data_IF_666019979355
#
_entry.id   IF_666019979355
#
_cell.length_a   1.000
_cell.length_b   1.000
_cell.length_c   1.000
_cell.angle_alpha   90.00
_cell.angle_beta   90.00
_cell.angle_gamma   90.00
#
_symmetry.space_group_name_H-M   'P 1'
#
loop_
_entity.id
_entity.type
_entity.pdbx_description
1 polymer ?
#
# COMPACT_ATOMS: atom_id res chain seq x y z
N UNK A 1 21.19 35.00 14.01
CA UNK A 1 19.29 34.16 14.23
C UNK A 1 19.50 34.26 12.66
N UNK A 2 19.47 33.36 11.36
CA UNK A 2 19.32 33.23 10.40
C UNK A 2 17.44 32.63 10.68
N UNK A 3 16.91 34.49 10.12
CA UNK A 3 15.48 33.96 9.34
C UNK A 3 15.19 33.20 8.77
N UNK A 4 15.08 31.96 8.93
CA UNK A 4 14.96 30.78 7.87
C UNK A 4 13.82 31.55 6.62
N UNK A 5 13.74 31.21 5.60
CA UNK A 5 13.03 32.12 4.48
C UNK A 5 11.93 31.30 4.14
N UNK A 6 10.77 32.06 3.88
CA UNK A 6 9.40 31.53 3.86
C UNK A 6 9.31 30.33 3.05
N UNK A 7 8.79 29.04 3.00
CA UNK A 7 8.51 28.56 2.22
C UNK A 7 7.83 28.94 1.33
N UNK A 8 8.80 29.14 -0.12
CA UNK A 8 8.52 29.48 -1.74
C UNK A 8 8.07 28.31 -2.50
N UNK A 9 6.72 28.49 -2.80
CA UNK A 9 6.12 27.28 -3.56
C UNK A 9 7.12 27.64 -4.99
N UNK A 10 7.21 28.73 -5.51
CA UNK A 10 7.89 29.05 -6.62
C UNK A 10 9.53 28.16 -6.79
N UNK A 11 9.69 28.11 -5.82
CA UNK A 11 10.97 27.44 -5.53
C UNK A 11 11.33 26.19 -5.04
N UNK A 12 10.03 25.13 -4.67
CA UNK A 12 9.57 24.08 -4.94
C UNK A 12 9.76 23.19 -5.77
N UNK A 13 10.66 22.49 -6.04
CA UNK A 13 10.57 21.35 -7.19
C UNK A 13 9.96 20.24 -6.62
N UNK A 14 8.79 19.86 -7.35
CA UNK A 14 7.72 18.97 -7.30
C UNK A 14 8.08 17.50 -7.63
N UNK A 15 9.30 17.90 -8.90
CA UNK A 15 9.61 16.37 -9.50
C UNK A 15 10.60 15.80 -8.87
N UNK A 16 11.62 16.78 -8.50
CA UNK A 16 12.69 16.54 -7.26
C UNK A 16 12.48 15.37 -5.68
N UNK A 17 10.98 16.08 -5.09
CA UNK A 17 10.76 15.26 -4.55
C UNK A 17 9.92 14.27 -4.31
N UNK A 18 9.00 13.97 -5.91
CA UNK A 18 8.54 12.35 -6.13
C UNK A 18 9.91 11.69 -6.40
N UNK A 19 10.88 12.23 -7.09
CA UNK A 19 11.87 11.33 -7.36
C UNK A 19 12.56 10.86 -5.75
N UNK A 20 13.00 11.79 -4.84
CA UNK A 20 12.94 11.64 -3.62
C UNK A 20 12.00 10.47 -3.03
N UNK A 21 10.85 10.44 -3.12
CA UNK A 21 10.02 9.79 -2.07
C UNK A 21 10.06 8.30 -2.74
N UNK A 22 10.27 8.57 -4.01
CA UNK A 22 10.39 6.97 -5.04
C UNK A 22 11.52 5.81 -4.09
N UNK A 23 12.72 6.78 -3.90
CA UNK A 23 13.69 6.20 -3.54
C UNK A 23 13.18 5.69 -2.09
N UNK A 24 12.91 6.00 -1.37
CA UNK A 24 12.98 5.89 0.32
C UNK A 24 11.05 4.62 0.30
N UNK A 25 10.43 4.41 -0.64
CA UNK A 25 9.71 3.20 -0.66
C UNK A 25 10.28 1.95 -0.90
N UNK A 26 10.34 0.90 0.11
CA UNK A 26 10.93 0.02 0.02
C UNK A 26 9.92 -0.92 -0.77
N UNK A 27 10.59 -1.85 -1.75
CA UNK A 27 9.64 -2.15 -2.99
C UNK A 27 10.09 -3.81 -2.35
N UNK A 28 8.47 -4.74 -1.74
CA UNK A 28 8.79 -5.86 -2.10
C UNK A 28 9.07 -7.00 -3.31
N UNK A 29 9.67 -8.01 -2.93
CA UNK A 29 9.67 -8.75 -4.22
C UNK A 29 8.48 -10.14 -4.49
N UNK A 30 7.20 -9.90 -4.97
CA UNK A 30 6.72 -11.17 -5.14
C UNK A 30 7.15 -11.91 -6.48
N UNK A 31 6.54 -13.10 -6.25
CA UNK A 31 7.13 -14.18 -7.25
C UNK A 31 5.79 -14.73 -7.82
N UNK A 32 5.16 -14.99 -9.06
CA UNK A 32 3.80 -15.57 -9.73
C UNK A 32 4.66 -16.88 -10.11
N UNK A 33 3.99 -17.88 -10.25
CA UNK A 33 4.18 -19.05 -10.28
C UNK A 33 2.85 -20.32 -10.80
N UNK A 34 2.77 -21.00 -11.77
CA UNK A 34 1.93 -21.90 -12.00
C UNK A 34 1.94 -22.35 -13.47
N UNK A 35 1.34 -23.30 -14.00
CA UNK A 35 0.99 -23.68 -15.30
C UNK A 35 0.61 -22.72 -16.02
N UNK A 36 1.08 -23.21 -17.54
CA UNK A 36 1.10 -22.25 -18.86
C UNK A 36 -0.73 -22.16 -18.90
N UNK A 37 -1.73 -20.97 -18.65
CA UNK A 37 -3.01 -20.66 -18.75
C UNK A 37 -3.44 -21.40 -17.38
N UNK A 38 -3.25 -20.71 -16.12
CA UNK A 38 -3.42 -20.74 -15.19
C UNK A 38 -4.01 -19.77 -14.84
N UNK A 39 -3.91 -18.33 -15.61
CA UNK A 39 -4.67 -17.14 -15.05
C UNK A 39 -3.59 -16.56 -14.33
N UNK A 40 -2.10 -16.56 -14.12
CA UNK A 40 -1.18 -16.13 -13.09
C UNK A 40 -1.23 -14.42 -14.42
N UNK A 41 -1.42 -14.05 -15.70
CA UNK A 41 -1.42 -12.56 -16.02
C UNK A 41 -3.03 -11.98 -15.64
N UNK A 42 -3.67 -12.73 -15.54
CA UNK A 42 -5.04 -12.27 -14.96
C UNK A 42 -5.10 -11.97 -13.52
N UNK A 43 -4.76 -12.68 -12.80
CA UNK A 43 -4.34 -12.20 -11.36
C UNK A 43 -3.82 -10.96 -11.09
N UNK A 44 -2.41 -10.69 -11.76
CA UNK A 44 -1.46 -9.91 -11.62
C UNK A 44 -2.37 -8.53 -12.03
N UNK A 45 -2.97 -8.45 -13.46
CA UNK A 45 -3.98 -7.42 -13.81
C UNK A 45 -4.81 -6.78 -13.23
N UNK A 46 -5.96 -7.67 -12.34
CA UNK A 46 -6.96 -7.80 -11.55
C UNK A 46 -6.08 -7.37 -10.11
N UNK A 47 -5.21 -7.70 -9.81
CA UNK A 47 -4.96 -7.05 -8.50
C UNK A 47 -4.37 -5.83 -8.50
N UNK A 48 -3.53 -5.57 -9.41
CA UNK A 48 -2.50 -4.06 -9.45
C UNK A 48 -3.61 -2.79 -10.41
N UNK A 49 -4.80 -3.61 -11.41
CA UNK A 49 -5.54 -2.85 -12.13
C UNK A 49 -4.93 -1.85 -13.53
N UNK A 50 -3.76 -2.71 -13.83
CA UNK A 50 -2.73 -2.47 -14.81
C UNK A 50 -2.15 -3.49 -15.16
N UNK A 51 -2.00 -3.88 -16.34
CA UNK A 51 -0.81 -4.57 -17.18
C UNK A 51 0.70 -4.57 -17.10
N UNK A 52 1.08 -4.88 -15.83
CA UNK A 52 2.50 -4.22 -14.88
C UNK A 52 3.65 -4.89 -16.50
N UNK A 53 3.30 -5.76 -17.45
CA UNK A 53 4.35 -6.03 -18.27
C UNK A 53 4.44 -5.27 -19.47
N UNK A 54 3.70 -4.08 -19.72
CA UNK A 54 3.19 -2.87 -20.11
C UNK A 54 4.24 -1.78 -19.72
N UNK A 55 4.58 -1.51 -18.38
CA UNK A 55 4.57 -0.45 -17.68
C UNK A 55 6.28 -0.66 -17.21
N UNK A 56 6.72 -1.56 -17.20
CA UNK A 56 7.77 -2.16 -16.66
C UNK A 56 8.31 -2.90 -18.00
N UNK A 57 9.82 -2.68 -18.74
CA UNK A 57 10.68 -3.59 -19.22
C UNK A 57 10.43 -4.78 -18.21
N UNK A 58 10.30 -6.10 -19.14
CA UNK A 58 10.79 -7.39 -18.73
C UNK A 58 12.00 -7.81 -19.33
N UNK A 59 13.00 -7.59 -17.71
CA UNK A 59 14.29 -7.92 -18.44
C UNK A 59 14.69 -9.67 -17.79
N UNK A 60 14.90 -10.53 -18.74
CA UNK A 60 14.96 -11.92 -18.38
C UNK A 60 15.98 -12.04 -17.27
N UNK A 61 15.86 -12.79 -15.88
CA UNK A 61 16.78 -12.68 -14.94
C UNK A 61 17.38 -14.00 -15.24
N UNK A 62 16.47 -15.36 -15.22
CA UNK A 62 17.25 -16.65 -15.38
C UNK A 62 16.13 -17.42 -16.68
N UNK A 63 16.24 -18.13 -17.03
CA UNK A 63 15.79 -19.16 -18.07
C UNK A 63 14.24 -19.59 -17.52
N UNK A 64 13.43 -18.62 -17.89
CA UNK A 64 11.77 -18.93 -18.28
C UNK A 64 11.57 -18.27 -16.73
N UNK A 65 12.64 -17.39 -16.19
CA UNK A 65 11.98 -16.01 -15.09
C UNK A 65 12.11 -14.80 -15.82
N UNK A 66 10.64 -13.74 -15.90
CA UNK A 66 10.93 -12.17 -16.00
C UNK A 66 11.09 -11.59 -14.80
N UNK A 67 11.89 -10.67 -15.07
CA UNK A 67 11.76 -9.47 -13.98
C UNK A 67 10.97 -8.45 -14.09
N UNK A 68 10.01 -7.66 -13.49
CA UNK A 68 9.36 -6.69 -14.21
C UNK A 68 9.58 -5.48 -13.07
N UNK A 69 10.14 -4.36 -13.24
CA UNK A 69 10.43 -3.02 -12.27
C UNK A 69 10.20 -2.19 -13.15
N UNK A 70 10.10 -1.03 -12.32
CA UNK A 70 10.28 0.78 -12.52
C UNK A 70 10.11 1.40 -11.74
N UNK A 71 10.77 2.79 -11.95
CA UNK A 71 10.63 3.22 -10.87
C UNK A 71 9.65 4.46 -10.68
N UNK A 72 8.13 3.89 -11.38
CA UNK A 72 6.68 4.04 -11.06
C UNK A 72 5.95 2.75 -10.33
N UNK A 73 6.52 1.94 -10.29
CA UNK A 73 5.97 0.50 -9.97
C UNK A 73 6.74 0.57 -8.07
N UNK A 74 6.12 0.66 -7.29
CA UNK A 74 6.32 0.54 -5.88
C UNK A 74 6.71 -1.16 -5.15
N UNK A 75 6.71 -2.22 -6.32
CA UNK A 75 6.83 -3.68 -5.86
C UNK A 75 8.10 -4.18 -7.37
N UNK A 76 8.26 -4.98 -6.74
CA UNK A 76 9.05 -5.66 -8.18
C UNK A 76 8.87 -7.81 -8.13
N UNK A 77 8.03 -7.74 -9.50
CA UNK A 77 7.26 -8.48 -10.16
C UNK A 77 8.25 -9.85 -10.77
N UNK A 78 8.51 -10.90 -10.39
CA UNK A 78 8.94 -11.75 -11.03
C UNK A 78 7.63 -13.72 -11.34
N UNK A 79 7.71 -13.20 -12.56
CA UNK A 79 7.23 -14.12 -13.56
C UNK A 79 8.03 -15.27 -13.83
N UNK A 80 7.12 -16.81 -13.49
CA UNK A 80 7.50 -17.67 -14.55
C UNK A 80 6.97 -18.05 -15.73
N UNK A 81 7.82 -18.25 -16.42
CA UNK A 81 7.02 -18.71 -17.56
C UNK A 81 6.36 -20.13 -17.32
N UNK A 82 4.79 -20.57 -17.50
CA UNK A 82 4.21 -21.62 -17.05
C UNK A 82 4.89 -22.87 -17.83
N UNK A 83 4.49 -24.21 -17.18
CA UNK A 83 4.94 -25.51 -17.49
C UNK A 83 3.75 -25.45 -18.36
N UNK A 84 4.06 -26.56 -19.16
CA UNK A 84 2.93 -27.53 -19.70
C UNK A 84 3.03 -28.65 -19.27
N UNK A 85 1.88 -29.14 -18.77
CA UNK A 85 1.55 -30.57 -18.23
C UNK A 85 1.52 -31.77 -18.77
N UNK A 86 2.24 -32.72 -18.21
CA UNK A 86 2.49 -33.71 -18.92
C UNK A 86 4.16 -33.98 -20.01
N UNK A 87 4.78 -32.67 -19.99
CA UNK A 87 5.93 -32.64 -20.58
C UNK A 87 7.23 -33.24 -19.83
N UNK A 88 8.37 -33.29 -20.36
CA UNK A 88 9.71 -33.82 -20.05
C UNK A 88 10.00 -32.69 -19.47
N UNK A 89 9.89 -31.44 -19.74
CA UNK A 89 9.90 -30.01 -18.91
C UNK A 89 10.07 -29.97 -17.63
N UNK A 90 8.71 -30.28 -17.12
CA UNK A 90 8.64 -30.30 -15.97
C UNK A 90 9.32 -30.12 -14.55
N UNK A 91 10.17 -30.90 -14.92
CA UNK A 91 11.61 -31.52 -13.88
C UNK A 91 12.25 -30.19 -13.82
N UNK A 92 12.44 -29.52 -14.98
CA UNK A 92 13.40 -28.60 -15.24
C UNK A 92 12.99 -27.22 -15.21
N UNK A 93 11.77 -27.04 -15.45
CA UNK A 93 10.88 -26.24 -14.18
C UNK A 93 10.95 -25.78 -13.30
N UNK A 94 10.60 -26.98 -12.38
CA UNK A 94 10.39 -27.30 -10.59
C UNK A 94 12.06 -26.81 -10.08
N UNK A 95 12.93 -27.00 -10.85
CA UNK A 95 14.20 -26.96 -10.33
C UNK A 95 14.66 -25.28 -10.29
N UNK A 96 14.12 -24.39 -11.87
CA UNK A 96 14.56 -23.52 -11.77
C UNK A 96 13.72 -22.45 -10.98
N UNK A 97 11.95 -22.54 -10.62
CA UNK A 97 11.47 -22.20 -9.89
C UNK A 97 11.80 -22.43 -8.27
N UNK A 98 12.22 -23.07 -7.94
CA UNK A 98 12.78 -23.95 -6.48
C UNK A 98 13.99 -22.90 -6.32
N UNK A 99 15.17 -23.36 -7.16
CA UNK A 99 16.43 -22.52 -6.50
C UNK A 99 16.31 -21.54 -7.27
N UNK A 100 15.66 -20.54 -8.01
CA UNK A 100 15.75 -19.12 -8.19
C UNK A 100 15.48 -19.10 -6.38
N UNK A 101 14.21 -18.90 -6.18
CA UNK A 101 13.53 -18.85 -4.42
C UNK A 101 14.51 -18.77 -3.85
N UNK A 102 14.93 -19.71 -3.68
CA UNK A 102 16.07 -20.49 -2.72
C UNK A 102 17.07 -19.44 -2.52
N UNK A 103 18.06 -19.36 -4.12
CA UNK A 103 19.12 -18.59 -4.19
C UNK A 103 18.58 -17.39 -3.65
N UNK A 104 17.75 -16.26 -3.88
CA UNK A 104 17.30 -15.28 -3.41
C UNK A 104 17.05 -14.98 -2.16
N UNK A 105 16.39 -15.72 -0.94
CA UNK A 105 16.76 -15.85 0.08
C UNK A 105 17.94 -16.01 0.72
N UNK A 106 19.03 -16.35 -0.12
CA UNK A 106 20.49 -16.05 0.73
C UNK A 106 21.43 -14.76 0.03
N UNK A 107 20.36 -13.82 -0.64
CA UNK A 107 20.99 -13.06 -0.54
C UNK A 107 21.08 -11.68 0.46
N UNK A 108 20.89 -10.50 0.24
CA UNK A 108 20.42 -9.65 1.31
C UNK A 108 19.17 -8.89 0.95
N UNK A 109 18.28 -8.27 2.17
CA UNK A 109 17.06 -8.41 2.33
C UNK A 109 16.29 -7.76 1.07
N UNK A 110 16.99 -6.64 0.15
CA UNK A 110 16.28 -6.23 -0.61
C UNK A 110 16.29 -7.29 -1.96
N UNK A 111 16.54 -8.46 -2.27
CA UNK A 111 16.64 -9.33 -3.22
C UNK A 111 15.63 -10.19 -2.86
N UNK A 112 15.54 -10.51 -1.81
CA UNK A 112 14.90 -11.84 -1.16
C UNK A 112 13.45 -11.73 -1.98
N UNK A 113 13.01 -13.31 -2.27
CA UNK A 113 11.55 -13.30 -2.41
C UNK A 113 10.77 -13.05 -1.06
N UNK A 114 9.86 -12.12 -1.20
CA UNK A 114 9.27 -11.64 0.15
C UNK A 114 7.93 -12.76 0.14
N UNK A 115 7.17 -12.92 -0.67
CA UNK A 115 6.12 -13.20 -1.34
C UNK A 115 6.19 -13.94 -2.59
N UNK A 116 5.19 -15.44 -2.30
CA UNK A 116 5.27 -15.89 -3.78
C UNK A 116 3.30 -16.40 -3.57
N UNK A 117 3.30 -15.57 -5.19
CA UNK A 117 2.02 -16.14 -5.40
C UNK A 117 1.63 -17.81 -6.15
N UNK A 118 1.38 -18.76 -6.17
CA UNK A 118 1.02 -19.83 -6.92
C UNK A 118 -0.02 -20.27 -7.34
N UNK A 119 -0.01 -20.17 -8.24
CA UNK A 119 -1.52 -20.66 -9.17
C UNK A 119 -1.81 -21.35 -9.89
N UNK A 120 -2.70 -21.65 -9.50
CA UNK A 120 -3.48 -23.02 -10.13
C UNK A 120 -5.04 -23.19 -11.12
N UNK A 121 -4.85 -23.67 -12.00
CA UNK A 121 -6.59 -23.66 -12.59
C UNK A 121 -7.93 -24.36 -12.39
N UNK A 122 -8.17 -23.89 -11.78
CA UNK A 122 -9.88 -24.70 -11.30
C UNK A 122 -10.25 -25.31 -11.91
N UNK A 123 -10.62 -24.84 -13.23
CA UNK A 123 -11.46 -25.73 -14.07
C UNK A 123 -10.54 -27.12 -14.19
N UNK A 124 -9.63 -27.73 -14.34
CA UNK A 124 -8.60 -28.53 -14.54
C UNK A 124 -9.45 -29.29 -13.19
N UNK A 125 -10.00 -29.23 -12.29
CA UNK A 125 -10.89 -30.04 -11.61
C UNK A 125 -9.43 -30.84 -11.03
N UNK A 126 -8.40 -30.74 -10.65
CA UNK A 126 -7.13 -31.53 -9.98
C UNK A 126 -6.34 -30.32 -9.65
N UNK A 127 -5.51 -30.96 -8.13
CA UNK A 127 -4.09 -29.69 -7.81
C UNK A 127 -3.37 -31.32 -8.39
N UNK A 128 -2.13 -30.74 -9.21
CA UNK A 128 -0.94 -32.11 -10.19
C UNK A 128 -0.17 -32.04 -8.59
N UNK A 129 0.69 -33.33 -8.71
CA UNK A 129 1.58 -33.95 -8.25
C UNK A 129 2.92 -32.77 -8.16
N UNK A 130 3.09 -32.26 -9.31
CA UNK A 130 3.74 -30.90 -9.51
C UNK A 130 3.56 -29.85 -8.45
N UNK A 131 2.78 -29.48 -8.66
CA UNK A 131 1.88 -28.32 -7.84
C UNK A 131 2.34 -28.85 -6.80
N UNK A 132 1.86 -29.67 -5.89
CA UNK A 132 2.05 -29.87 -4.53
C UNK A 132 3.71 -29.81 -3.50
N UNK A 133 4.00 -30.44 -5.26
CA UNK A 133 5.96 -30.84 -4.32
C UNK A 133 6.20 -28.92 -4.73
N UNK A 134 6.09 -28.27 -6.04
CA UNK A 134 6.17 -26.96 -5.74
C UNK A 134 6.13 -26.31 -4.59
N UNK A 135 4.75 -25.95 -4.42
CA UNK A 135 4.27 -25.09 -2.89
C UNK A 135 4.81 -25.58 -2.13
N UNK A 136 4.66 -26.76 -1.57
CA UNK A 136 5.56 -27.35 -0.41
C UNK A 136 6.82 -26.99 -0.33
N UNK A 137 7.61 -27.16 -1.22
CA UNK A 137 9.22 -26.70 -1.26
C UNK A 137 9.20 -24.91 -1.27
N UNK A 138 8.34 -23.93 -1.82
CA UNK A 138 8.55 -22.68 -1.94
C UNK A 138 7.97 -22.36 -0.35
N UNK A 139 6.85 -22.99 0.02
CA UNK A 139 6.28 -22.32 1.68
C UNK A 139 7.78 -22.86 2.58
N UNK A 140 8.52 -23.28 2.08
CA UNK A 140 9.82 -23.90 3.31
C UNK A 140 10.64 -22.78 3.21
N UNK A 141 10.71 -21.87 1.87
CA UNK A 141 11.16 -20.80 1.78
C UNK A 141 10.50 -19.71 2.05
N UNK A 142 9.42 -19.24 1.72
CA UNK A 142 8.65 -17.87 2.06
C UNK A 142 7.42 -18.33 2.43
N UNK A 143 6.86 -17.27 2.36
CA UNK A 143 4.99 -17.59 2.63
C UNK A 143 4.60 -17.62 1.30
N UNK A 144 3.58 -18.62 1.07
CA UNK A 144 3.44 -18.85 -0.57
C UNK A 144 1.45 -18.82 -0.47
N UNK A 145 0.90 -17.73 -0.94
CA UNK A 145 -0.38 -17.70 -1.09
C UNK A 145 -0.77 -19.11 -2.74
N UNK A 146 -1.60 -19.51 -2.22
CA UNK A 146 -2.12 -20.89 -3.25
C UNK A 146 -3.36 -19.87 -4.16
N UNK A 147 -3.40 -19.72 -4.99
CA UNK A 147 -4.61 -19.01 -6.03
C UNK A 147 -5.28 -19.97 -6.83
N UNK A 148 -6.53 -20.47 -6.44
CA UNK A 148 -7.39 -21.21 -7.27
C UNK A 148 -8.61 -20.20 -7.88
N UNK A 149 -8.01 -20.15 -9.54
CA UNK A 149 -8.72 -18.94 -10.44
C UNK A 149 -9.45 -19.81 -11.29
N UNK A 150 -10.28 -19.53 -11.90
CA UNK A 150 -11.17 -19.64 -13.24
C UNK A 150 -12.44 -20.63 -12.26
N UNK A 151 -12.79 -20.04 -10.97
CA UNK A 151 -13.54 -20.97 -10.31
C UNK A 151 -14.85 -20.72 -10.78
N UNK A 152 -15.60 -20.27 -11.46
CA UNK A 152 -16.32 -19.72 -12.14
C UNK A 152 -17.14 -21.44 -13.52
N UNK A 153 -15.90 -22.30 -13.65
CA UNK A 153 -16.50 -23.27 -14.10
C UNK A 153 -15.97 -24.78 -13.22
N UNK A 154 -16.49 -24.48 -12.03
CA UNK A 154 -16.26 -25.30 -11.25
C UNK A 154 -17.51 -25.11 -10.01
N UNK A 155 -17.95 -26.30 -9.84
CA UNK A 155 -19.22 -26.40 -8.72
C UNK A 155 -18.41 -26.31 -7.16
N UNK A 156 -19.29 -26.24 -6.59
CA UNK A 156 -19.04 -26.10 -4.97
C UNK A 156 -18.23 -27.43 -4.56
N UNK A 157 -18.29 -28.64 -4.66
CA UNK A 157 -17.65 -29.84 -4.66
C UNK A 157 -16.58 -30.21 -5.29
N UNK A 158 -16.42 -29.56 -6.62
CA UNK A 158 -15.04 -29.37 -6.83
C UNK A 158 -14.15 -28.87 -6.35
N UNK A 159 -14.45 -27.60 -5.99
CA UNK A 159 -13.81 -26.83 -5.86
C UNK A 159 -13.50 -27.00 -3.53
N UNK A 160 -14.26 -27.62 -3.46
CA UNK A 160 -13.83 -28.46 -1.72
C UNK A 160 -13.05 -29.48 -1.95
N UNK A 161 -13.24 -30.00 -2.71
CA UNK A 161 -12.12 -30.99 -3.35
C UNK A 161 -10.80 -30.45 -3.29
N UNK A 162 -10.41 -29.65 -4.07
CA UNK A 162 -9.41 -28.76 -4.60
C UNK A 162 -8.25 -28.38 -3.42
N UNK A 163 -9.13 -27.61 -2.27
CA UNK A 163 -9.07 -26.90 -1.25
C UNK A 163 -8.59 -28.19 0.01
N UNK A 164 -9.13 -29.60 -0.52
CA UNK A 164 -8.78 -30.34 0.50
C UNK A 164 -7.50 -31.00 0.24
N UNK A 165 -6.87 -30.95 -1.47
CA UNK A 165 -5.76 -31.56 -2.10
C UNK A 165 -4.73 -30.86 -1.32
N UNK A 166 -4.86 -29.01 -1.03
CA UNK A 166 -3.96 -28.52 -0.54
C UNK A 166 -3.58 -28.14 1.02
N UNK A 167 -4.48 -29.34 1.52
CA UNK A 167 -4.35 -28.76 3.37
C UNK A 167 -3.47 -28.96 3.97
N UNK A 168 -2.89 -30.29 3.32
CA UNK A 168 -1.34 -30.82 3.81
C UNK A 168 -0.15 -29.86 3.10
N UNK A 169 -0.07 -29.36 2.41
CA UNK A 169 0.93 -28.12 1.77
C UNK A 169 0.82 -26.80 2.37
N UNK A 170 0.02 -26.04 2.05
CA UNK A 170 0.05 -25.33 2.97
C UNK A 170 -1.13 -24.77 3.39
N UNK A 171 -1.13 -23.57 4.58
CA UNK A 171 -2.52 -23.92 5.98
C UNK A 171 -3.77 -23.07 5.11
N UNK A 172 -5.06 -23.14 5.22
CA UNK A 172 -5.98 -22.65 4.51
C UNK A 172 -6.49 -21.16 4.39
N UNK A 173 -5.70 -20.62 4.94
CA UNK A 173 -5.57 -19.09 5.41
C UNK A 173 -4.97 -18.35 4.10
N UNK A 174 -4.09 -19.31 3.72
CA UNK A 174 -3.15 -19.15 2.48
C UNK A 174 -3.53 -19.50 1.04
N UNK A 175 -5.12 -20.51 1.27
CA UNK A 175 -5.44 -21.02 -0.10
C UNK A 175 -6.64 -20.29 -0.79
N UNK A 176 -6.40 -19.23 -1.41
CA UNK A 176 -7.60 -18.12 -1.93
C UNK A 176 -8.37 -18.61 -3.34
N UNK A 177 -9.83 -18.22 -3.66
CA UNK A 177 -10.72 -18.29 -4.87
C UNK A 177 -10.96 -17.45 -5.41
N UNK A 178 -10.56 -17.18 -6.49
CA UNK A 178 -10.84 -15.92 -7.47
C UNK A 178 -10.76 -16.40 -8.77
N UNK A 179 -12.04 -15.10 -9.25
CA UNK A 179 -12.20 -15.08 -10.48
C UNK A 179 -12.51 -13.91 -11.72
N UNK A 180 -11.73 -13.67 -12.23
CA UNK A 180 -12.09 -12.28 -13.31
C UNK A 180 -13.13 -12.55 -14.39
N UNK A 181 -13.81 -13.53 -14.22
CA UNK A 181 -15.32 -13.61 -14.94
C UNK A 181 -16.13 -12.58 -14.94
N UNK A 182 -16.37 -11.52 -16.10
CA UNK A 182 -17.81 -10.86 -15.15
C UNK A 182 -18.98 -10.76 -15.21
N UNK A 183 -19.32 -11.83 -15.08
CA UNK A 183 -20.78 -12.35 -14.39
C UNK A 183 -20.15 -12.27 -12.98
N UNK A 184 -18.97 -12.82 -12.72
CA UNK A 184 -18.85 -12.71 -11.00
C UNK A 184 -18.44 -11.86 -10.82
N UNK A 185 -17.80 -10.90 -11.51
CA UNK A 185 -17.20 -9.68 -10.85
C UNK A 185 -18.40 -8.31 -10.80
N UNK A 186 -19.33 -8.61 -11.63
CA UNK A 186 -20.50 -7.44 -11.64
C UNK A 186 -21.60 -7.55 -11.09
N UNK A 187 -21.88 -9.25 -10.43
CA UNK A 187 -22.76 -9.61 -9.48
C UNK A 187 -21.86 -8.83 -8.07
N UNK A 188 -22.43 -8.53 -6.96
CA UNK A 188 -22.30 -8.33 -5.79
C UNK A 188 -22.53 -9.38 -4.75
N UNK A 189 -23.46 -10.64 -4.89
CA UNK A 189 -23.66 -11.78 -4.49
C UNK A 189 -22.49 -12.94 -4.42
N UNK A 190 -22.40 -13.05 -6.11
CA UNK A 190 -21.03 -13.71 -6.22
C UNK A 190 -20.14 -13.17 -5.96
N UNK A 191 -19.65 -11.63 -6.22
CA UNK A 191 -18.55 -11.67 -5.72
C UNK A 191 -18.08 -11.28 -4.35
N UNK A 192 -19.06 -11.69 -3.31
CA UNK A 192 -18.35 -11.45 -1.97
C UNK A 192 -18.29 -13.16 -1.89
N UNK A 193 -18.19 -14.30 -3.22
CA UNK A 193 -17.77 -15.59 -2.66
C UNK A 193 -15.98 -15.59 -3.19
N UNK A 194 -15.40 -14.29 -4.17
CA UNK A 194 -14.50 -14.28 -4.41
C UNK A 194 -13.16 -13.99 -3.33
N UNK A 195 -12.10 -14.12 -3.27
CA UNK A 195 -10.75 -13.58 -1.66
C UNK A 195 -10.20 -12.24 -2.41
N UNK A 196 -10.68 -11.89 -3.45
CA UNK A 196 -9.99 -10.71 -3.44
C UNK A 196 -9.12 -9.94 -2.47
N UNK A 197 -9.82 -9.80 -1.49
CA UNK A 197 -9.87 -8.86 -0.65
C UNK A 197 -9.16 -9.49 0.35
N UNK A 198 -9.48 -10.66 0.39
CA UNK A 198 -8.53 -11.58 1.57
C UNK A 198 -7.25 -11.92 1.22
N UNK A 199 -6.61 -11.82 -0.18
CA UNK A 199 -5.84 -11.97 -0.46
C UNK A 199 -4.75 -11.13 -0.66
N UNK A 200 -5.25 -10.00 -1.26
CA UNK A 200 -4.47 -8.81 -0.21
C UNK A 200 -4.55 -8.53 0.92
N UNK A 201 -5.16 -8.68 1.61
CA UNK A 201 -4.88 -8.42 3.30
C UNK A 201 -3.89 -9.45 3.68
N UNK A 202 -3.92 -10.66 3.48
CA UNK A 202 -3.33 -11.83 3.79
C UNK A 202 -1.84 -10.98 3.28
N UNK A 203 -1.95 -10.78 2.18
CA UNK A 203 -0.09 -10.96 1.36
C UNK A 203 0.40 -9.49 2.02
N UNK A 204 -0.88 -8.61 2.71
CA UNK A 204 0.08 -7.10 3.17
C UNK A 204 0.37 -7.62 4.59
N UNK A 205 0.34 -9.15 5.32
CA UNK A 205 0.50 -9.50 6.48
C UNK A 205 1.41 -10.64 6.67
N UNK A 206 2.06 -10.90 5.25
CA UNK A 206 3.28 -12.00 5.35
C UNK A 206 4.40 -10.74 4.68
N UNK A 207 4.51 -9.58 4.34
CA UNK A 207 5.54 -8.52 4.26
C UNK A 207 6.09 -8.03 5.62
N UNK A 208 6.90 -7.57 5.58
CA UNK A 208 7.20 -6.82 6.71
C UNK A 208 7.10 -4.88 7.05
N UNK A 209 6.50 -4.92 7.95
CA UNK A 209 5.77 -3.43 7.72
C UNK A 209 6.71 -2.43 7.14
N UNK A 210 8.05 -2.84 6.34
CA UNK A 210 8.55 -1.23 5.51
C UNK A 210 8.49 -1.65 4.30
N UNK A 211 7.82 -2.93 3.84
CA UNK A 211 7.32 -3.48 2.74
C UNK A 211 5.93 -3.32 2.39
N UNK A 212 5.21 -3.02 3.30
CA UNK A 212 3.35 -3.12 2.88
C UNK A 212 3.45 -1.93 2.70
N UNK A 213 3.76 -0.95 2.83
CA UNK A 213 3.57 0.41 2.21
C UNK A 213 3.94 0.43 0.19
N UNK A 214 4.85 -0.53 -0.42
CA UNK A 214 5.14 -0.69 -1.66
C UNK A 214 4.01 -1.28 -2.72
N UNK A 215 3.82 -2.35 -1.56
CA UNK A 215 2.39 -3.31 -1.98
C UNK A 215 1.29 -2.60 -1.95
N UNK A 216 0.53 -2.16 -1.13
CA UNK A 216 -0.17 -1.05 -0.98
C UNK A 216 -0.33 0.05 -1.69
N UNK A 217 0.93 0.66 -1.97
CA UNK A 217 0.69 1.77 -3.68
C UNK A 217 0.12 0.75 -4.56
N UNK A 218 0.41 -0.04 -5.07
CA UNK A 218 0.35 -0.71 -6.58
C UNK A 218 -1.21 -1.51 -6.40
N UNK A 219 -1.86 -1.82 -5.22
CA UNK A 219 -3.01 -2.33 -5.13
C UNK A 219 -4.24 -1.57 -5.88
N UNK A 220 -5.29 -2.20 -6.67
CA UNK A 220 -5.88 -1.56 -7.40
C UNK A 220 -7.32 -1.89 -6.30
N UNK A 221 -7.46 -0.63 -5.33
CA UNK A 221 -8.79 -0.91 -4.29
C UNK A 221 -10.05 -1.10 -4.35
N UNK A 222 -10.78 -1.88 -5.10
CA UNK A 222 -12.14 -1.88 -5.19
C UNK A 222 -13.07 -2.04 -4.52
N UNK A 223 -13.13 -2.49 -3.10
CA UNK A 223 -13.94 -2.84 -1.96
C UNK A 223 -13.34 -1.92 -1.15
N UNK A 224 -14.37 -1.85 -0.28
CA UNK A 224 -14.36 -1.00 0.87
C UNK A 224 -13.35 -1.44 1.90
N UNK A 225 -13.09 -2.83 2.44
CA UNK A 225 -12.73 -3.08 3.09
C UNK A 225 -11.38 -3.16 2.70
N UNK A 226 -10.83 -3.54 1.50
CA UNK A 226 -9.47 -3.01 0.66
C UNK A 226 -8.89 -1.27 0.88
N UNK A 227 -9.83 -0.35 0.75
CA UNK A 227 -9.84 1.30 0.98
C UNK A 227 -9.51 1.51 2.36
N UNK A 228 -10.19 0.77 3.10
CA UNK A 228 -10.00 0.88 4.66
C UNK A 228 -8.59 0.51 5.07
N UNK A 229 -8.25 -1.03 4.77
CA UNK A 229 -6.97 -1.37 4.93
C UNK A 229 -5.63 -0.15 4.72
N UNK A 230 -6.06 0.35 3.75
CA UNK A 230 -5.03 1.49 2.68
C UNK A 230 -5.05 2.10 3.88
N UNK A 231 -6.60 3.02 4.34
CA UNK A 231 -6.57 4.09 4.87
C UNK A 231 -6.05 3.70 6.37
N UNK A 232 -6.04 2.36 6.78
CA UNK A 232 -5.50 2.53 8.30
C UNK A 232 -3.84 2.37 8.16
N UNK A 233 -3.47 1.63 6.89
CA UNK A 233 -1.98 1.69 7.11
C UNK A 233 -1.02 3.32 6.56
N UNK A 234 -2.00 3.86 6.05
CA UNK A 234 -0.99 5.13 5.51
C UNK A 234 -1.17 6.23 7.43
N UNK A 235 -1.64 5.40 8.31
CA UNK A 235 -1.90 6.22 9.70
C UNK A 235 0.08 6.21 9.93
N UNK A 236 1.18 5.01 9.32
CA UNK A 236 2.68 4.96 9.52
C UNK A 236 3.22 6.14 9.20
N UNK A 237 2.52 6.29 7.74
CA UNK A 237 3.44 7.27 6.52
C UNK A 237 3.17 8.31 7.91
N UNK A 238 2.08 8.81 7.90
CA UNK A 238 1.68 10.57 8.39
C UNK A 238 2.51 10.15 9.96
N UNK A 239 2.70 9.09 10.82
CA UNK A 239 3.50 8.84 12.03
C UNK A 239 4.82 8.93 12.04
N UNK A 240 5.60 9.22 10.81
CA UNK A 240 7.01 9.80 10.54
C UNK A 240 7.41 10.66 10.33
N UNK A 241 6.30 11.21 9.85
CA UNK A 241 6.38 13.06 9.57
C UNK A 241 5.44 13.44 10.42
N UNK A 242 4.88 12.98 11.47
CA UNK A 242 4.81 13.74 13.18
C UNK A 242 5.85 13.92 13.44
N UNK A 243 6.50 12.59 13.69
CA UNK A 243 7.97 12.59 14.43
C UNK A 243 9.16 13.73 14.09
N UNK A 244 9.32 13.46 12.79
CA UNK A 244 10.03 14.76 12.12
C UNK A 244 9.20 16.24 12.32
N UNK A 245 8.19 16.53 12.06
CA UNK A 245 7.91 17.76 12.71
C UNK A 245 8.18 17.93 13.96
N UNK A 246 7.94 17.13 15.36
CA UNK A 246 8.13 17.43 16.33
C UNK A 246 9.66 17.73 16.81
N UNK A 247 10.33 16.97 15.98
CA UNK A 247 12.06 17.43 16.61
C UNK A 247 12.50 18.54 15.74
N UNK A 248 11.88 19.29 14.42
CA UNK A 248 12.42 20.39 14.10
C UNK A 248 11.92 21.69 14.79
N UNK A 249 10.77 21.28 16.00
CA UNK A 249 9.91 22.50 16.23
C UNK A 249 11.46 22.88 17.59
N UNK A 250 12.75 22.68 17.44
CA UNK A 250 13.39 23.38 18.71
C UNK A 250 13.44 25.35 18.74
N UNK A 251 12.66 25.81 17.97
CA UNK A 251 12.31 27.09 17.80
C UNK A 251 11.25 27.69 18.46
N UNK A 252 11.29 28.44 19.24
CA UNK A 252 9.61 28.60 19.55
C UNK A 252 8.86 29.92 18.21
N UNK A 253 7.60 28.46 17.87
CA UNK A 253 6.61 29.04 16.48
C UNK A 253 6.13 30.54 16.90
N UNK A 254 5.88 31.12 16.49
CA UNK A 254 4.96 32.45 16.87
C UNK A 254 3.85 31.62 16.23
N UNK A 255 2.68 31.43 16.38
CA UNK A 255 1.83 30.30 16.04
C UNK A 255 0.79 31.19 14.67
N UNK A 256 1.23 31.79 14.15
CA UNK A 256 0.81 32.53 12.60
C UNK A 256 2.60 32.12 11.73
N UNK A 257 3.60 31.87 12.21
CA UNK A 257 4.19 31.62 11.34
C UNK A 257 4.33 29.92 11.03
N UNK A 258 3.77 29.22 10.40
CA UNK A 258 3.34 28.36 10.42
C UNK A 258 4.43 27.38 8.97
N UNK A 259 5.63 28.67 8.62
CA UNK A 259 6.56 28.45 7.66
C UNK A 259 7.08 27.45 7.82
N UNK A 260 7.95 26.96 9.13
CA UNK A 260 8.88 26.08 9.19
C UNK A 260 8.50 24.30 9.12
N UNK A 261 7.42 24.19 9.46
CA UNK A 261 6.47 23.00 9.18
C UNK A 261 5.72 22.65 7.62
N UNK A 262 5.47 23.84 6.77
CA UNK A 262 5.45 23.68 5.73
C UNK A 262 5.89 22.76 4.95
N UNK A 263 7.29 22.41 4.82
CA UNK A 263 7.73 21.72 3.78
C UNK A 263 7.30 20.14 4.31
N UNK A 264 7.54 19.53 5.47
CA UNK A 264 7.25 18.82 5.90
C UNK A 264 5.64 18.41 5.66
N UNK A 265 5.05 19.09 6.01
CA UNK A 265 3.37 18.84 5.72
C UNK A 265 3.28 18.66 4.68
N UNK A 266 3.61 19.30 3.07
CA UNK A 266 3.89 19.34 1.89
C UNK A 266 4.21 17.94 1.22
N UNK A 267 5.40 17.56 1.81
CA UNK A 267 6.16 16.47 1.52
C UNK A 267 5.25 15.52 1.87
N UNK A 268 4.84 15.22 2.99
CA UNK A 268 3.87 13.90 3.55
C UNK A 268 2.17 13.84 2.41
N UNK A 269 1.75 15.21 2.49
CA UNK A 269 1.27 15.56 1.11
C UNK A 269 0.59 15.03 0.12
N UNK A 270 2.03 14.98 -0.46
CA UNK A 270 2.76 14.47 -1.97
C UNK A 270 2.82 12.96 -1.88
N UNK A 271 3.05 12.47 -0.62
CA UNK A 271 3.81 11.27 -0.56
C UNK A 271 2.09 10.67 -0.07
N UNK A 272 1.26 10.72 0.51
CA UNK A 272 -0.14 10.34 1.11
C UNK A 272 -0.85 10.61 -0.32
N UNK A 273 -0.90 11.49 -1.32
CA UNK A 273 -1.24 11.21 -2.48
C UNK A 273 -1.07 10.17 -3.25
N UNK A 274 0.38 10.11 -3.57
CA UNK A 274 0.81 8.94 -4.42
C UNK A 274 0.46 7.84 -3.82
N UNK A 275 0.31 7.39 -2.59
CA UNK A 275 0.35 6.18 -1.97
C UNK A 275 -1.27 5.55 -2.13
N UNK A 276 -2.31 6.45 -2.60
CA UNK A 276 -3.36 6.58 -2.95
C UNK A 276 -3.33 6.35 -4.49
N UNK A 277 -2.39 6.54 -5.02
CA UNK A 277 -2.15 6.17 -6.59
C UNK A 277 -3.20 7.44 -7.33
N UNK A 278 -2.97 9.14 -6.26
CA UNK A 278 -3.53 10.60 -6.88
C UNK A 278 -2.05 10.56 -7.44
N UNK A 279 -2.05 11.56 -8.86
CA UNK A 279 -1.39 12.10 -9.44
C UNK A 279 -0.82 13.52 -8.96
N UNK A 280 -0.21 13.56 -8.16
CA UNK A 280 0.28 14.57 -7.50
C UNK A 280 0.64 15.44 -8.81
N UNK A 281 -0.09 17.01 -9.01
CA UNK A 281 0.38 17.79 -9.44
C UNK A 281 0.73 19.49 -8.92
N UNK A 282 0.85 20.33 -9.94
CA UNK A 282 1.11 22.05 -9.32
C UNK A 282 -0.26 22.71 -9.02
N UNK A 283 -1.16 22.19 -9.34
CA UNK A 283 -2.82 22.91 -9.08
C UNK A 283 -2.58 22.21 -7.63
N UNK A 284 -2.98 21.17 -7.29
CA UNK A 284 -3.60 20.50 -6.04
C UNK A 284 -2.32 20.94 -5.34
N UNK A 285 -0.38 20.96 -5.31
CA UNK A 285 0.30 21.94 -4.21
C UNK A 285 -0.01 23.22 -3.94
N UNK A 286 -0.81 23.74 -4.96
CA UNK A 286 -0.80 25.21 -5.04
C UNK A 286 -2.35 25.31 -4.53
N UNK A 287 -3.27 24.42 -4.75
CA UNK A 287 -4.42 24.49 -3.10
C UNK A 287 -3.72 24.03 -2.07
N UNK A 288 -3.07 23.23 -1.46
CA UNK A 288 -2.34 22.87 -0.23
C UNK A 288 -1.65 24.29 0.12
N UNK A 289 -1.08 24.88 -0.25
CA UNK A 289 0.09 25.84 -0.26
C UNK A 289 -0.11 27.54 -0.37
N UNK A 290 -1.18 27.45 -1.62
CA UNK A 290 -1.49 28.91 -1.85
C UNK A 290 -2.61 30.00 -1.35
N UNK A 291 -3.35 29.54 -0.44
CA UNK A 291 -4.21 29.71 -0.05
C UNK A 291 -5.21 29.38 1.09
N UNK A 292 -5.62 28.46 0.40
CA UNK A 292 -6.89 27.69 0.66
C UNK A 292 -6.84 26.74 2.06
N UNK A 293 -5.77 25.58 2.11
CA UNK A 293 -5.53 25.05 3.12
C UNK A 293 -4.61 25.17 4.70
N UNK A 294 -3.52 24.74 4.15
CA UNK A 294 -2.20 25.09 5.47
C UNK A 294 -2.77 25.95 5.60
N UNK A 295 -2.90 27.44 5.01
CA UNK A 295 -3.06 28.87 5.31
C UNK A 295 -3.91 28.96 6.63
N UNK A 296 -4.95 28.67 6.13
CA UNK A 296 -6.56 28.69 6.45
C UNK A 296 -6.23 27.50 8.29
N UNK A 297 -5.68 27.05 7.94
CA UNK A 297 -5.51 26.18 9.79
C UNK A 297 -4.77 27.03 10.74
N UNK A 298 -3.60 27.23 10.29
CA UNK A 298 -2.90 28.88 10.85
C UNK A 298 -3.80 29.73 11.50
N UNK A 299 -5.37 30.00 10.80
CA UNK A 299 -5.63 31.03 11.15
C UNK A 299 -6.74 30.31 12.41
N UNK A 300 -7.42 29.02 12.04
CA UNK A 300 -7.98 28.10 12.33
C UNK A 300 -7.78 27.90 13.66
N UNK A 301 -6.39 28.00 14.15
CA UNK A 301 -5.64 27.62 15.66
C UNK A 301 -6.19 28.63 16.45
N UNK A 302 -6.98 28.05 16.99
CA UNK A 302 -7.40 28.70 18.74
C UNK A 302 -6.98 28.31 19.82
N UNK A 303 -6.97 28.90 20.71
CA UNK A 303 -6.55 28.90 22.25
C UNK A 303 -7.28 27.22 22.66
N UNK A 304 -8.22 26.91 22.75
CA UNK A 304 -9.21 26.01 23.06
C UNK A 304 -8.56 24.66 21.95
N UNK A 305 -8.39 24.60 20.83
CA UNK A 305 -7.94 23.49 19.93
C UNK A 305 -6.19 23.62 20.44
N UNK A 306 -5.34 24.69 20.93
CA UNK A 306 -3.93 24.46 21.71
C UNK A 306 -4.03 23.92 22.81
N UNK A 307 -5.05 23.98 23.97
CA UNK A 307 -5.11 23.39 24.85
C UNK A 307 -5.73 21.98 24.92
N UNK A 308 -6.52 22.15 23.49
CA UNK A 308 -6.80 20.57 23.30
C UNK A 308 -5.56 19.82 23.14
N UNK A 309 -4.76 19.92 22.16
CA UNK A 309 -3.44 19.18 21.88
C UNK A 309 -2.30 18.69 22.68
N UNK A 310 -2.39 19.95 23.89
CA UNK A 310 -0.97 20.35 24.75
C UNK A 310 -1.95 18.62 26.23
N UNK A 311 -3.19 18.51 26.26
CA UNK A 311 -3.90 17.45 26.61
C UNK A 311 -3.67 16.18 26.41
N UNK A 312 -2.88 15.73 25.26
CA UNK A 312 -2.61 14.30 24.48
C UNK A 312 -1.30 14.18 24.67
N UNK A 313 -0.12 14.60 25.41
CA UNK A 313 1.26 14.78 26.06
C UNK A 313 1.06 14.70 27.35
N UNK A 314 1.51 13.94 28.71
CA UNK A 314 1.21 14.11 29.76
C UNK A 314 2.97 14.84 29.89
N UNK A 315 2.79 16.05 30.93
CA UNK A 315 4.28 16.57 30.85
C UNK A 315 4.50 18.11 30.43
N UNK A 316 3.23 18.05 29.25
CA UNK A 316 3.04 19.59 28.29
C UNK A 316 3.38 20.98 29.41
N UNK A 317 3.57 20.69 31.17
CA UNK A 317 3.98 21.84 32.12
C UNK A 317 5.52 21.89 31.99
N UNK A 318 6.11 21.29 31.33
CA UNK A 318 7.85 21.74 31.04
C UNK A 318 8.08 22.13 29.97
N UNK A 319 9.70 22.79 30.07
CA UNK A 319 10.09 24.36 29.03
C UNK A 319 9.44 24.27 27.50
N UNK A 320 9.45 25.21 27.28
CA UNK A 320 8.88 26.02 26.04
C UNK A 320 8.74 25.09 24.60
N UNK A 321 10.29 24.54 24.38
CA UNK A 321 10.47 23.66 23.53
C UNK A 321 9.93 22.09 23.18
N UNK A 322 9.56 21.70 24.33
CA UNK A 322 8.67 20.52 24.41
C UNK A 322 6.97 20.76 24.02
N UNK A 323 6.49 22.12 24.47
CA UNK A 323 5.28 22.43 23.99
C UNK A 323 5.52 22.68 22.60
N UNK A 324 6.62 23.08 21.70
CA UNK A 324 6.33 23.56 20.56
C UNK A 324 6.31 22.22 19.83
N UNK A 325 7.26 21.24 20.24
CA UNK A 325 7.12 19.40 19.90
C UNK A 325 5.97 19.21 19.40
N UNK A 326 5.25 19.05 20.49
CA UNK A 326 3.48 19.04 21.11
C UNK A 326 2.86 19.39 20.14
N UNK A 327 2.81 20.70 19.85
CA UNK A 327 2.01 21.54 18.74
C UNK A 327 2.11 20.95 17.40
N UNK A 328 3.63 21.05 17.28
CA UNK A 328 3.84 21.06 15.95
C UNK A 328 3.85 19.42 15.27
N UNK A 329 3.78 18.23 16.18
CA UNK A 329 3.58 17.20 15.96
C UNK A 329 1.52 16.57 15.56
N UNK A 330 0.97 17.61 16.81
CA UNK A 330 -0.48 17.31 16.74
C UNK A 330 -1.10 18.17 15.46
N UNK A 331 -0.46 19.24 14.81
CA UNK A 331 -1.01 19.96 13.60
C UNK A 331 -0.34 19.19 12.54
N UNK A 332 0.46 18.77 12.54
CA UNK A 332 1.06 17.56 11.61
C UNK A 332 0.44 16.26 11.30
N UNK A 333 -0.29 16.19 12.57
CA UNK A 333 -1.19 14.63 12.49
C UNK A 333 -2.73 15.10 12.05
N UNK A 334 -3.03 16.08 12.50
CA UNK A 334 -4.40 16.22 11.84
C UNK A 334 -4.31 16.76 10.37
N UNK A 335 -3.35 17.27 9.96
CA UNK A 335 -3.22 17.59 8.74
C UNK A 335 -2.83 15.76 7.66
N UNK A 336 -2.33 15.09 8.30
CA UNK A 336 -2.42 13.97 7.42
C UNK A 336 -3.43 13.15 8.13
N UNK A 337 -4.08 13.22 8.56
CA UNK A 337 -5.34 12.29 8.93
C UNK A 337 -6.69 12.98 8.09
N UNK A 338 -6.81 14.24 8.05
CA UNK A 338 -7.73 15.36 6.90
C UNK A 338 -7.18 15.05 5.37
N UNK A 339 -5.97 14.61 5.34
CA UNK A 339 -5.31 14.33 4.15
C UNK A 339 -5.72 12.62 3.17
N UNK A 340 -5.68 11.96 4.45
CA UNK A 340 -5.68 10.60 4.00
C UNK A 340 -7.13 10.11 3.92
N UNK A 341 -8.05 10.95 4.84
CA UNK A 341 -10.21 11.04 4.57
C UNK A 341 -10.11 11.48 3.35
N UNK A 342 -9.36 13.00 2.85
CA UNK A 342 -10.32 13.14 1.53
C UNK A 342 -9.62 12.39 0.50
N UNK A 343 -8.67 11.97 0.87
CA UNK A 343 -8.42 10.63 -0.64
C UNK A 343 -8.66 9.24 -0.48
N UNK A 344 -9.25 8.98 0.74
CA UNK A 344 -10.10 7.49 1.04
C UNK A 344 -11.49 8.03 0.74
N UNK A 345 -12.06 9.53 0.51
CA UNK A 345 -13.37 9.32 -0.01
C UNK A 345 -13.82 9.39 -1.44
N UNK A 346 -12.43 10.08 -1.85
CA UNK A 346 -12.45 10.50 -3.27
C UNK A 346 -12.22 8.66 -3.97
N UNK A 347 -10.93 7.77 -3.69
CA UNK A 347 -11.11 6.81 -3.90
C UNK A 347 -12.58 5.67 -3.61
N UNK A 348 -13.42 5.94 -2.53
CA UNK A 348 -14.62 5.50 -2.86
C UNK A 348 -15.84 6.15 -3.72
N UNK A 349 -15.45 7.24 -3.57
CA UNK A 349 -16.24 7.91 -4.82
C UNK A 349 -15.68 9.22 -5.45
N UNK A 350 -15.62 8.81 -6.57
CA UNK A 350 -14.68 9.34 -7.62
C UNK A 350 -15.67 10.71 -8.32
N UNK A 351 -17.03 10.67 -7.71
CA UNK A 351 -17.70 12.22 -8.38
C UNK A 351 -17.24 13.22 -8.06
N UNK A 352 -16.03 14.08 -7.31
CA UNK A 352 -15.56 14.72 -6.78
C UNK A 352 -14.25 15.02 -7.21
N UNK A 353 -13.31 15.51 -7.70
CA UNK A 353 -11.90 15.74 -7.62
C UNK A 353 -11.29 15.71 -6.32
N UNK A 354 -9.74 15.52 -6.06
CA UNK A 354 -8.85 15.58 -5.01
C UNK A 354 -9.06 16.83 -4.32
N UNK A 355 -9.27 17.54 -5.22
CA UNK A 355 -8.94 19.23 -5.33
C UNK A 355 -10.40 19.76 -4.48
N UNK A 356 -11.32 19.79 -4.99
CA UNK A 356 -12.96 19.98 -4.77
C UNK A 356 -13.09 19.64 -2.97
N UNK A 357 -12.35 18.26 -2.80
CA UNK A 357 -12.69 17.62 -1.55
C UNK A 357 -12.08 18.26 -0.83
N UNK A 358 -10.61 18.55 -1.05
CA UNK A 358 -10.06 19.68 -0.35
C UNK A 358 -10.00 20.72 -0.34
N UNK A 359 -11.07 21.64 -0.74
CA UNK A 359 -11.74 22.41 -1.02
C UNK A 359 -12.60 22.62 -0.26
N UNK A 360 -13.79 21.80 -0.07
CA UNK A 360 -15.06 21.53 0.97
C UNK A 360 -14.74 20.80 1.82
N UNK A 361 -14.21 19.57 2.40
CA UNK A 361 -14.08 18.48 3.33
C UNK A 361 -12.81 19.25 4.36
N UNK A 362 -11.64 19.32 4.25
CA UNK A 362 -10.52 19.23 4.63
C UNK A 362 -10.38 20.25 5.90
N UNK A 363 -11.01 21.86 5.84
CA UNK A 363 -11.09 22.35 7.13
C UNK A 363 -11.96 21.76 8.29
N UNK A 364 -13.54 21.14 7.91
CA UNK A 364 -13.80 20.58 8.74
C UNK A 364 -13.03 19.29 9.16
N UNK A 365 -12.60 18.58 8.73
CA UNK A 365 -12.11 17.18 8.92
C UNK A 365 -10.62 17.70 9.90
N UNK A 366 -10.29 18.65 9.69
CA UNK A 366 -8.39 19.07 10.33
C UNK A 366 -9.21 19.38 11.79
N UNK A 367 -10.18 20.47 12.15
CA UNK A 367 -10.94 21.15 13.02
C UNK A 367 -11.65 19.15 14.01
N UNK A 368 -11.82 18.52 13.57
CA UNK A 368 -12.67 17.36 14.05
C UNK A 368 -11.40 16.69 14.37
N UNK A 369 -10.38 16.39 13.72
CA UNK A 369 -8.92 15.58 14.43
C UNK A 369 -7.99 16.07 15.39
N UNK A 370 -7.93 17.32 15.14
CA UNK A 370 -7.75 18.24 16.30
C UNK A 370 -8.17 18.05 17.96
N UNK A 371 -9.72 18.16 17.50
CA UNK A 371 -10.33 17.67 18.97
C UNK A 371 -10.60 16.65 19.10
N UNK A 372 -10.07 15.83 18.32
CA UNK A 372 -10.89 13.87 18.61
C UNK A 372 -9.71 13.46 19.47
N UNK A 373 -9.61 13.46 21.02
CA UNK A 373 -8.69 13.01 22.05
C UNK A 373 -8.51 11.31 21.80
N UNK A 374 -7.07 10.85 21.55
CA UNK A 374 -6.79 9.44 21.32
C UNK A 374 -7.33 8.67 22.76
N UNK A 375 -7.00 9.67 23.89
CA UNK A 375 -6.95 9.10 25.02
C UNK A 375 -8.35 8.63 25.76
N UNK A 376 -9.05 8.63 25.47
CA UNK A 376 -10.52 7.60 25.19
C UNK A 376 -10.37 6.15 24.45
N UNK A 377 -9.54 5.79 23.79
CA UNK A 377 -9.04 4.50 23.73
C UNK A 377 -8.67 4.38 24.69
N UNK A 378 -9.23 3.48 25.97
CA UNK A 378 -8.55 2.77 26.90
C UNK A 378 -8.39 1.64 26.03
N UNK A 379 -6.81 0.71 26.13
CA UNK A 379 -6.72 -0.77 25.68
C UNK A 379 -7.34 -1.28 26.89
N UNK A 380 -7.95 -2.31 26.64
CA UNK A 380 -9.57 -3.03 26.77
C UNK A 380 -9.79 -2.88 28.33
#
# INVERSE_FOLDING_TARGET
>A
MDKQTPFNFDTYDLKEELDRLRGKVKKPNIFIAGATGSGKSSVVNHVFGRDLTKVAAGEPVTRGIHQFMSDEISIVLYDSEGYEIGSDRQQAYADEVIGFVERAQTKGAAEQIHLVWYVINASMKRVTPLDRALIKQLNEATSVAVLLTQIDQVDVDELTALRQELMDVVPEEAVFQVSVAEELLNDQELRNHLDWERLVTWSVEQLDQSLQEGLLMEIHAESEAMLKLKRKKANRIISGYVASAGTAAAVPLPFADAIALTPIQVTMSVHLFRYWGVKANDDMLKTLIGSTIIPQIGRALSKTILLNVMKFFPGANAAASVINATVASGITWAIGLAINEVAYRNAMDSSKTIEQLLNSDFGSLFEQFMEQNPVTKKKP
#
